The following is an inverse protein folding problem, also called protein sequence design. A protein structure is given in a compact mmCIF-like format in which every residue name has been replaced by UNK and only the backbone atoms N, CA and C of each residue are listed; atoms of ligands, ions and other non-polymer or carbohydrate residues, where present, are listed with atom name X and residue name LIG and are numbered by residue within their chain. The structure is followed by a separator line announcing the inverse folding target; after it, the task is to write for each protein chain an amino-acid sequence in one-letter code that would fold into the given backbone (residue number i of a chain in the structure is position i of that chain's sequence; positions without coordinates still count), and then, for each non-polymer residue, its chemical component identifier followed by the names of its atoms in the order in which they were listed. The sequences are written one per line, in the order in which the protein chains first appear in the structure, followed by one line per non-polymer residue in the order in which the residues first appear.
data_IF_130168637744
#
_entry.id   IF_130168637744
#
_cell.length_a   1.000
_cell.length_b   1.000
_cell.length_c   1.000
_cell.angle_alpha   90.00
_cell.angle_beta   90.00
_cell.angle_gamma   90.00
#
_symmetry.space_group_name_H-M   'P 1'
#
loop_
_entity.id
_entity.type
_entity.pdbx_description
1 polymer ?
#
# COMPACT_ATOMS: atom_id res chain seq x y z
N UNK A 1 -15.25 10.29 -16.72
CA UNK A 1 -16.45 9.81 -15.66
C UNK A 1 -16.03 9.08 -14.58
N UNK A 2 -15.73 9.99 -13.90
CA UNK A 2 -15.86 9.47 -11.94
C UNK A 2 -14.87 10.39 -11.46
N UNK A 3 -15.79 11.20 -10.52
CA UNK A 3 -15.44 11.82 -8.73
C UNK A 3 -16.43 12.45 -8.41
N UNK A 4 -17.83 12.24 -8.31
CA UNK A 4 -18.44 12.79 -7.04
C UNK A 4 -18.25 11.97 -6.15
N UNK A 5 -17.62 12.27 -4.88
CA UNK A 5 -17.56 12.18 -3.81
C UNK A 5 -16.08 12.09 -2.77
N UNK A 6 -14.98 12.21 -3.75
CA UNK A 6 -13.81 12.00 -2.53
C UNK A 6 -12.61 12.89 -3.87
N UNK A 7 -11.68 13.76 -3.34
CA UNK A 7 -10.68 14.70 -4.26
C UNK A 7 -9.52 13.50 -4.57
N UNK A 8 -8.54 13.51 -5.70
CA UNK A 8 -7.51 12.55 -5.79
C UNK A 8 -6.62 14.03 -5.69
N UNK A 9 -5.04 14.05 -5.19
CA UNK A 9 -4.39 14.28 -5.17
C UNK A 9 -3.31 14.27 -6.34
N UNK A 10 -2.17 14.62 -7.21
CA UNK A 10 -1.17 14.14 -7.56
C UNK A 10 0.02 13.71 -6.53
N UNK A 11 0.62 13.11 -6.89
CA UNK A 11 2.32 12.66 -6.43
C UNK A 11 3.05 13.07 -7.56
N UNK A 12 4.44 13.57 -6.56
CA UNK A 12 5.44 14.03 -7.69
C UNK A 12 6.02 13.27 -9.06
N UNK A 13 5.22 11.77 -8.71
CA UNK A 13 5.39 10.98 -10.26
C UNK A 13 4.35 10.79 -10.95
N UNK A 14 3.23 12.13 -10.99
CA UNK A 14 2.25 12.41 -12.13
C UNK A 14 1.67 11.18 -11.60
N UNK A 15 1.70 9.84 -10.86
CA UNK A 15 0.04 9.14 -10.47
C UNK A 15 -0.84 9.96 -9.61
N UNK A 16 -1.94 9.55 -9.12
CA UNK A 16 -3.06 10.26 -8.64
C UNK A 16 -3.50 9.37 -7.13
N UNK A 17 -3.35 9.70 -5.73
CA UNK A 17 -4.02 9.03 -4.73
C UNK A 17 -4.93 9.96 -4.13
N UNK A 18 -6.36 8.81 -3.92
CA UNK A 18 -7.83 9.25 -3.16
C UNK A 18 -7.11 9.95 -1.88
N UNK A 19 -7.64 11.04 -1.64
CA UNK A 19 -7.36 11.90 -0.41
C UNK A 19 -7.79 11.15 1.03
N UNK A 20 -8.58 10.51 0.75
CA UNK A 20 -9.46 9.73 2.13
C UNK A 20 -9.10 8.27 1.87
N UNK A 21 -8.72 7.28 2.70
CA UNK A 21 -8.45 6.27 2.67
C UNK A 21 -8.95 5.78 4.47
N UNK A 22 -9.07 3.93 4.22
CA UNK A 22 -8.95 3.41 5.25
C UNK A 22 -8.05 2.60 5.48
N UNK A 23 -7.34 2.38 6.51
CA UNK A 23 -5.98 2.03 7.28
C UNK A 23 -7.02 0.74 8.28
N UNK A 24 -5.78 -0.51 7.97
CA UNK A 24 -6.14 -1.55 8.16
C UNK A 24 -5.50 -2.06 9.65
N UNK A 25 -4.49 -1.35 10.64
CA UNK A 25 -3.75 -1.35 11.37
C UNK A 25 -4.99 -1.91 12.72
N UNK A 26 -4.07 -2.98 13.23
CA UNK A 26 -4.58 -4.01 14.70
C UNK A 26 -6.33 -4.16 14.03
N UNK A 27 -6.65 -4.57 13.01
CA UNK A 27 -8.00 -5.32 12.29
C UNK A 27 -7.26 -6.76 11.97
N UNK A 28 -7.95 -7.31 13.26
CA UNK A 28 -7.07 -9.00 13.29
C UNK A 28 -7.42 -9.43 11.47
N UNK A 29 -6.41 -10.74 11.31
CA UNK A 29 -6.78 -11.09 10.02
C UNK A 29 -8.03 -12.08 10.17
N UNK A 30 -8.66 -12.68 9.02
CA UNK A 30 -10.04 -13.07 9.02
C UNK A 30 -11.59 -12.67 8.84
N UNK A 31 -12.15 -12.63 9.31
CA UNK A 31 -13.36 -12.06 9.07
C UNK A 31 -13.41 -10.10 9.33
N UNK A 32 -12.83 -9.96 10.63
CA UNK A 32 -13.16 -8.65 11.09
C UNK A 32 -12.46 -8.01 10.06
N UNK A 33 -11.00 -8.06 9.53
CA UNK A 33 -10.42 -7.75 8.20
C UNK A 33 -11.31 -7.82 7.18
N UNK A 34 -11.95 -8.80 6.49
CA UNK A 34 -12.75 -9.25 5.01
C UNK A 34 -13.78 -8.38 5.34
N UNK A 35 -14.56 -8.09 6.25
CA UNK A 35 -15.65 -6.82 6.66
C UNK A 35 -15.17 -5.73 6.46
N UNK A 36 -14.51 -5.06 7.46
CA UNK A 36 -13.74 -3.57 7.58
C UNK A 36 -13.42 -3.27 5.66
N UNK A 37 -12.75 -4.08 5.11
CA UNK A 37 -12.87 -3.90 3.58
C UNK A 37 -13.69 -3.32 2.58
N UNK A 38 -14.80 -4.81 2.81
CA UNK A 38 -15.82 -4.89 2.07
C UNK A 38 -16.64 -3.54 2.17
N UNK A 39 -16.83 -3.28 3.73
CA UNK A 39 -17.68 -2.18 4.14
C UNK A 39 -17.26 -0.74 3.90
N UNK A 40 -15.93 -0.57 3.35
CA UNK A 40 -15.13 0.70 3.49
C UNK A 40 -15.76 0.50 1.40
N UNK A 41 -15.47 -0.49 0.95
CA UNK A 41 -15.58 -0.33 -0.79
C UNK A 41 -17.24 0.14 -0.86
N UNK A 42 -18.26 -0.75 -0.12
CA UNK A 42 -19.60 -0.45 -0.29
C UNK A 42 -19.95 1.40 0.13
N UNK A 43 -19.20 1.28 0.94
CA UNK A 43 -19.20 2.95 1.56
C UNK A 43 -18.92 3.95 0.53
N UNK A 44 -18.35 3.31 -0.67
CA UNK A 44 -17.79 4.74 -1.62
C UNK A 44 -15.98 4.48 -1.76
N UNK A 45 -15.41 3.78 -0.45
CA UNK A 45 -14.24 4.46 -0.40
C UNK A 45 -13.02 3.59 -1.97
N UNK A 46 -12.38 4.21 -2.18
CA UNK A 46 -11.15 3.61 -3.03
C UNK A 46 -9.50 3.94 -3.06
N UNK A 47 -9.25 4.21 -1.57
CA UNK A 47 -7.92 3.67 -0.99
C UNK A 47 -7.98 3.62 0.22
N UNK A 48 -7.32 1.87 -0.19
CA UNK A 48 -6.99 1.13 1.21
C UNK A 48 -5.65 0.81 1.91
N UNK A 49 -5.41 1.10 2.79
CA UNK A 49 -3.67 0.60 3.19
C UNK A 49 -3.51 -0.16 4.28
N UNK A 50 -2.59 -1.31 4.33
CA UNK A 50 -2.53 -2.23 4.81
C UNK A 50 -1.06 -2.44 4.92
N UNK A 51 -0.30 -2.57 5.72
CA UNK A 51 1.35 -3.22 5.68
C UNK A 51 1.24 -4.46 5.84
N UNK A 52 2.85 -5.30 5.09
CA UNK A 52 3.09 -6.53 5.83
C UNK A 52 3.26 -6.87 7.27
N UNK A 53 3.37 -6.13 8.13
CA UNK A 53 3.58 -6.24 8.86
C UNK A 53 2.28 -6.35 10.28
N UNK A 54 1.04 -5.59 9.48
CA UNK A 54 0.03 -6.40 10.25
C UNK A 54 -0.47 -7.53 10.27
N UNK A 55 -0.06 -8.38 9.38
CA UNK A 55 -0.50 -9.90 9.24
C UNK A 55 -1.56 -10.28 8.74
N UNK A 56 -2.03 -9.00 7.54
CA UNK A 56 -3.76 -9.14 7.27
C UNK A 56 -3.71 -9.23 5.60
N UNK A 57 -2.96 -9.16 4.90
CA UNK A 57 -2.83 -9.20 3.14
C UNK A 57 -3.88 -9.87 2.67
N UNK A 58 -3.43 -11.42 3.11
CA UNK A 58 -4.59 -12.07 2.57
C UNK A 58 -5.59 -12.44 2.93
N UNK A 59 -6.11 -11.59 3.90
CA UNK A 59 -7.52 -11.28 4.68
C UNK A 59 -8.26 -10.18 3.63
N UNK A 60 -7.29 -9.17 3.81
CA UNK A 60 -7.28 -7.91 2.77
C UNK A 60 -7.79 -8.50 0.88
N UNK A 61 -6.68 -9.06 0.67
CA UNK A 61 -6.43 -9.55 -1.07
C UNK A 61 -7.95 -10.39 -0.96
N UNK A 62 -8.34 -11.20 -0.18
CA UNK A 62 -9.85 -11.77 -0.20
C UNK A 62 -11.09 -10.86 -0.24
N UNK A 63 -11.00 -10.17 0.26
CA UNK A 63 -12.02 -8.94 0.64
C UNK A 63 -12.06 -8.07 -1.26
N UNK A 64 -11.54 -7.84 -1.54
CA UNK A 64 -10.63 -7.23 -2.66
C UNK A 64 -11.61 -8.17 -3.68
N UNK A 65 -11.09 -9.22 -4.07
CA UNK A 65 -11.94 -10.26 -5.02
C UNK A 65 -12.99 -10.76 -4.60
N UNK A 66 -13.75 -10.86 -3.32
CA UNK A 66 -15.12 -10.68 -3.15
C UNK A 66 -16.04 -10.01 -3.24
N UNK A 67 -15.20 -8.41 -3.36
CA UNK A 67 -16.19 -7.10 -3.26
C UNK A 67 -16.66 -7.15 -4.80
N UNK A 68 -16.29 -7.45 -6.07
CA UNK A 68 -16.70 -7.46 -7.37
C UNK A 68 -16.41 -5.92 -7.63
N UNK A 69 -15.25 -5.09 -7.03
CA UNK A 69 -15.07 -3.92 -7.36
C UNK A 69 -13.87 -3.85 -8.24
N UNK A 70 -13.83 -3.31 -9.51
CA UNK A 70 -12.88 -3.22 -10.36
C UNK A 70 -11.15 -2.87 -9.75
N UNK A 71 -10.71 -4.07 -10.31
CA UNK A 71 -8.88 -3.51 -9.55
C UNK A 71 -8.56 -2.21 -9.75
N UNK A 72 -8.97 -1.59 -11.08
CA UNK A 72 -8.08 -0.15 -11.17
C UNK A 72 -8.77 0.97 -10.74
N UNK A 73 -10.34 0.22 -9.90
CA UNK A 73 -11.39 1.87 -9.56
C UNK A 73 -10.50 1.78 -7.82
N UNK A 74 -9.80 0.99 -7.31
CA UNK A 74 -9.02 0.49 -6.18
C UNK A 74 -7.30 1.12 -5.98
N UNK A 75 -7.30 2.01 -5.25
CA UNK A 75 -6.12 2.33 -4.56
C UNK A 75 -5.42 1.68 -3.57
N UNK A 76 -4.13 0.54 -3.56
CA UNK A 76 -4.03 0.30 -2.21
C UNK A 76 -2.29 0.55 -2.42
N UNK A 77 -1.95 0.81 -0.84
CA UNK A 77 -0.89 1.15 -0.09
C UNK A 77 -1.02 -0.15 0.63
N UNK A 78 0.37 -0.95 0.66
CA UNK A 78 1.25 -1.54 1.72
C UNK A 78 2.83 -1.26 1.67
N UNK A 79 3.15 -1.78 2.86
CA UNK A 79 4.45 -1.14 3.44
C UNK A 79 5.46 -2.31 3.77
N UNK A 80 6.22 -2.10 3.12
CA UNK A 80 7.92 -2.73 3.58
C UNK A 80 8.40 -2.64 4.93
N UNK A 81 9.13 -3.88 5.59
CA UNK A 81 9.19 -3.65 6.95
C UNK A 81 10.62 -3.79 6.61
N UNK A 82 11.02 -3.14 7.17
CA UNK A 82 12.66 -2.40 7.11
C UNK A 82 13.58 -3.27 7.66
N UNK A 83 13.31 -4.20 8.59
CA UNK A 83 13.97 -4.88 9.55
C UNK A 83 13.95 -6.85 8.40
N UNK A 84 13.63 -6.41 7.57
CA UNK A 84 13.46 -7.82 6.30
C UNK A 84 14.53 -7.53 5.64
N UNK A 85 14.52 -8.38 4.84
CA UNK A 85 15.86 -8.73 3.89
C UNK A 85 15.74 -7.84 2.55
N UNK A 86 14.84 -7.65 1.59
CA UNK A 86 15.13 -6.93 0.40
C UNK A 86 13.63 -6.18 0.44
N UNK A 87 13.18 -5.09 -0.47
CA UNK A 87 12.15 -4.40 -0.82
C UNK A 87 11.43 -5.42 -2.29
N UNK A 88 11.92 -5.61 -2.97
CA UNK A 88 11.58 -6.58 -4.31
C UNK A 88 10.68 -8.29 -3.19
N UNK A 89 11.54 -8.36 -2.91
CA UNK A 89 11.22 -10.03 -2.24
C UNK A 89 10.00 -9.71 -1.04
N UNK A 90 10.02 -8.58 -0.79
CA UNK A 90 9.16 -8.63 0.00
C UNK A 90 7.96 -7.84 -1.00
N UNK A 91 7.76 -7.14 -1.95
CA UNK A 91 7.23 -6.49 -2.50
C UNK A 91 6.17 -7.66 -3.38
N UNK A 92 6.94 -8.52 -3.58
CA UNK A 92 6.62 -9.95 -4.34
C UNK A 92 5.28 -10.75 -3.62
N UNK A 93 6.22 -10.78 -2.44
CA UNK A 93 5.28 -11.60 -1.05
C UNK A 93 4.09 -11.10 -0.84
N UNK A 94 3.99 -9.42 -0.71
CA UNK A 94 2.77 -8.81 -1.02
C UNK A 94 1.65 -9.23 -1.37
N UNK A 95 2.49 -8.74 -2.79
CA UNK A 95 1.45 -9.21 -4.02
C UNK A 95 1.08 -10.78 -3.47
N UNK A 96 1.44 -11.69 -3.97
CA UNK A 96 1.32 -13.02 -3.71
C UNK A 96 0.26 -13.25 -2.64
N UNK A 97 0.07 -12.00 -1.24
CA UNK A 97 -1.15 -12.57 -0.24
C UNK A 97 -2.09 -11.61 -0.55
N UNK A 98 -1.84 -10.69 -1.11
CA UNK A 98 -2.93 -9.80 -1.70
C UNK A 98 -3.84 -10.22 -2.82
N UNK A 99 -3.00 -11.03 -3.83
CA UNK A 99 -3.22 -11.87 -5.26
C UNK A 99 -3.47 -10.59 -5.93
N UNK A 100 -2.41 -10.12 -6.00
CA UNK A 100 -1.90 -8.79 -6.93
C UNK A 100 -1.16 -9.02 -7.88
N UNK A 101 -1.23 -8.16 -8.46
CA UNK A 101 0.10 -7.72 -9.84
C UNK A 101 0.69 -6.79 -9.93
N UNK A 102 0.14 -5.88 -9.17
CA UNK A 102 0.94 -4.21 -8.62
C UNK A 102 0.25 -3.86 -7.76
N UNK A 103 1.41 -3.28 -6.92
CA UNK A 103 0.98 -2.11 -5.60
C UNK A 103 1.04 -0.92 -6.15
N UNK A 104 -0.22 -0.65 -5.77
CA UNK A 104 -0.64 1.34 -6.00
C UNK A 104 0.33 2.18 -5.46
N UNK A 105 0.65 2.29 -4.22
CA UNK A 105 1.77 2.89 -3.32
C UNK A 105 2.32 1.81 -2.21
N UNK A 106 3.91 1.50 -2.21
CA UNK A 106 4.13 1.07 -1.55
C UNK A 106 5.53 1.96 -0.64
N UNK A 107 5.38 1.91 0.25
CA UNK A 107 6.17 2.47 1.73
C UNK A 107 7.35 1.68 1.79
N UNK A 108 8.40 2.46 2.55
CA UNK A 108 9.13 2.58 3.81
C UNK A 108 8.21 2.36 4.99
N UNK A 109 8.18 1.40 5.41
CA UNK A 109 7.65 1.41 6.82
C UNK A 109 8.00 2.46 8.07
N UNK A 110 9.09 1.88 8.64
CA UNK A 110 10.13 3.15 9.32
C UNK A 110 11.52 3.50 8.72
N UNK A 111 12.36 4.29 9.44
CA UNK A 111 13.39 4.87 8.73
C UNK A 111 14.81 3.66 9.39
N UNK A 112 14.26 3.12 9.99
CA UNK A 112 14.81 1.63 10.47
C UNK A 112 15.98 1.12 10.24
N UNK A 113 17.55 1.58 10.01
CA UNK A 113 18.18 1.20 9.21
C UNK A 113 19.24 2.31 8.36
N UNK A 114 18.67 3.28 8.33
CA UNK A 114 19.40 4.44 7.73
C UNK A 114 18.09 4.63 6.37
N UNK A 115 18.14 6.21 6.49
CA UNK A 115 17.00 6.55 5.50
C UNK A 115 17.17 6.16 4.30
N UNK A 116 18.23 5.69 3.66
CA UNK A 116 18.38 5.34 2.17
C UNK A 116 18.73 3.89 2.21
N UNK A 117 18.64 3.18 3.48
CA UNK A 117 18.79 1.65 3.81
C UNK A 117 17.98 0.72 2.40
N UNK A 118 16.37 1.56 2.42
CA UNK A 118 15.46 0.44 1.69
C UNK A 118 15.42 1.14 0.00
N UNK A 119 15.96 2.09 0.02
CA UNK A 119 15.47 3.27 -1.01
C UNK A 119 15.69 2.72 -2.39
N UNK A 120 16.70 2.03 -2.42
CA UNK A 120 17.62 1.33 -4.14
C UNK A 120 16.08 0.15 -4.28
N UNK A 121 16.30 -1.00 -3.28
CA UNK A 121 15.51 -1.58 -3.35
C UNK A 121 13.76 -1.24 -3.75
N UNK A 122 13.19 -0.02 -3.39
CA UNK A 122 11.91 0.51 -3.54
C UNK A 122 12.09 1.26 -4.93
N UNK A 123 13.47 1.51 -5.56
CA UNK A 123 13.44 1.99 -7.04
C UNK A 123 13.78 0.98 -7.65
N UNK A 124 13.91 -0.15 -7.45
CA UNK A 124 13.99 -1.19 -7.99
C UNK A 124 12.88 -2.46 -8.57
N UNK A 125 11.78 -2.32 -6.94
CA UNK A 125 10.58 -2.60 -6.94
C UNK A 125 9.71 -2.19 -7.78
N UNK A 126 9.66 -0.65 -8.53
CA UNK A 126 9.45 0.25 -9.08
C UNK A 126 9.46 0.29 -10.60
N UNK A 127 10.60 0.17 -10.82
CA UNK A 127 11.18 -0.25 -12.44
C UNK A 127 10.89 -1.51 -12.79
N UNK A 128 10.91 -2.47 -11.73
CA UNK A 128 10.06 -3.88 -11.88
C UNK A 128 8.78 -4.21 -12.17
N UNK A 129 7.76 -2.92 -12.08
CA UNK A 129 6.54 -2.64 -12.15
C UNK A 129 5.71 -3.14 -10.89
N UNK A 130 6.45 -3.42 -10.03
CA UNK A 130 5.88 -4.45 -8.66
C UNK A 130 5.32 -2.87 -7.66
N UNK A 131 5.53 -1.91 -7.76
CA UNK A 131 4.47 -0.40 -7.13
C UNK A 131 4.97 0.23 -8.35
N UNK A 132 3.45 1.17 -8.64
CA UNK A 132 3.63 2.40 -9.33
C UNK A 132 4.60 3.64 -8.96
N UNK A 133 3.97 3.83 -7.60
CA UNK A 133 4.19 5.28 -6.34
C UNK A 133 5.16 4.30 -5.38
N UNK A 134 6.57 4.88 -5.19
CA UNK A 134 7.04 4.65 -3.91
C UNK A 134 7.33 5.66 -2.89
N UNK A 135 7.56 5.52 -1.58
CA UNK A 135 7.72 6.63 -0.79
C UNK A 135 7.80 6.28 0.90
N UNK A 136 7.93 6.90 1.79
CA UNK A 136 8.30 6.40 3.11
C UNK A 136 7.33 6.80 4.14
N UNK A 137 6.94 6.51 5.31
CA UNK A 137 6.10 6.65 6.38
C UNK A 137 6.95 6.73 8.15
N UNK A 138 6.87 7.42 8.94
CA UNK A 138 7.80 8.14 9.53
C UNK A 138 8.89 8.34 9.66
N UNK A 139 9.14 8.82 8.63
CA UNK A 139 10.50 9.78 8.81
C UNK A 139 10.56 11.19 9.00
N UNK A 140 11.54 12.01 9.42
CA UNK A 140 11.50 13.38 9.61
C UNK A 140 12.40 14.18 8.60
N UNK A 141 12.01 15.26 9.12
CA UNK A 141 12.58 16.00 7.65
C UNK A 141 14.03 15.64 7.51
N UNK A 142 15.06 15.60 8.63
CA UNK A 142 16.46 15.07 8.80
C UNK A 142 16.65 13.95 7.84
N UNK A 143 15.91 13.34 7.99
CA UNK A 143 16.05 12.01 7.62
C UNK A 143 15.39 11.47 6.32
N UNK A 144 14.64 12.57 5.50
CA UNK A 144 14.49 12.62 4.47
C UNK A 144 15.46 13.91 3.34
N UNK A 145 16.22 14.34 4.17
CA UNK A 145 17.50 15.43 3.91
C UNK A 145 18.83 14.47 3.50
N UNK A 146 18.44 13.55 4.37
CA UNK A 146 19.82 12.49 3.94
C UNK A 146 19.79 11.68 3.10
N UNK A 147 18.96 11.59 2.58
CA UNK A 147 18.61 10.62 1.29
C UNK A 147 19.36 11.32 -0.47
#
# INVERSE_FOLDING_TARGET
AATSGGGARPLADGNQVPVLGLGVWQVPAGRACVNAVRWALDAGYRHIDTAQAYGNEESFGRALRDSGVPRDQVFITTKFHPRGNDPVAQAEDSLRRLGLEQIDLYLVHWPEGGPTRAWAGMERAQELGLARSIGVSNYDAAELEAV
#
